data_IF_704269840168
#
_entry.id   IF_704269840168
#
_cell.length_a   1.000
_cell.length_b   1.000
_cell.length_c   1.000
_cell.angle_alpha   90.00
_cell.angle_beta   90.00
_cell.angle_gamma   90.00
#
_symmetry.space_group_name_H-M   'P 1'
#
loop_
_entity.id
_entity.type
_entity.pdbx_description
1 polymer ?
#
# COMPACT_ATOMS: atom_id res chain seq x y z
N UNK A 1 -11.13 4.19 -17.62
CA UNK A 1 -10.95 2.75 -17.35
C UNK A 1 -9.88 2.53 -16.01
N UNK A 2 -10.08 2.34 -15.00
CA UNK A 2 -9.74 2.02 -14.15
C UNK A 2 -8.06 1.65 -13.73
N UNK A 3 -7.43 2.07 -13.75
CA UNK A 3 -5.91 1.41 -13.75
C UNK A 3 -5.09 0.88 -12.81
N UNK A 4 -5.57 2.15 -11.95
CA UNK A 4 -4.88 1.67 -10.41
C UNK A 4 -5.78 0.94 -9.16
N UNK A 5 -5.34 0.32 -8.54
CA UNK A 5 -6.23 -0.59 -7.71
C UNK A 5 -5.92 0.25 -6.13
N UNK A 6 -6.86 0.34 -5.43
CA UNK A 6 -6.76 0.86 -4.02
C UNK A 6 -7.01 -0.81 -3.27
N UNK A 7 -6.56 -1.21 -2.93
CA UNK A 7 -6.55 -1.94 -1.72
C UNK A 7 -5.98 -2.07 -0.32
N UNK A 8 -6.53 -2.97 0.57
CA UNK A 8 -6.65 -2.22 2.07
C UNK A 8 -6.47 -3.65 2.50
N UNK A 9 -5.83 -3.74 3.85
CA UNK A 9 -5.71 -5.01 4.34
C UNK A 9 -5.44 -3.94 5.98
N UNK A 10 -6.66 -4.43 6.62
CA UNK A 10 -7.56 -3.64 7.83
C UNK A 10 -7.19 -2.28 7.84
N UNK A 11 -6.38 -1.60 8.50
CA UNK A 11 -6.36 0.45 8.04
C UNK A 11 -5.30 0.25 7.28
N UNK A 12 -4.28 -0.61 6.70
CA UNK A 12 -3.40 -0.59 5.55
C UNK A 12 -3.98 -0.19 4.10
N UNK A 13 -3.58 1.04 3.66
CA UNK A 13 -4.17 1.28 2.16
C UNK A 13 -2.39 1.51 0.71
N UNK A 14 -2.80 0.57 0.01
CA UNK A 14 -1.63 0.43 -0.84
C UNK A 14 -2.50 0.24 -2.32
N UNK A 15 -1.37 0.51 -3.32
CA UNK A 15 -1.80 0.72 -4.46
C UNK A 15 -1.15 0.10 -5.49
N UNK A 16 -1.95 -0.64 -5.58
CA UNK A 16 -1.49 -1.66 -7.19
C UNK A 16 -1.33 -0.76 -8.14
N UNK A 17 -0.16 -0.67 -8.96
CA UNK A 17 -0.20 0.42 -9.90
C UNK A 17 0.89 -0.07 -11.13
N UNK A 18 0.11 0.56 -12.98
CA UNK A 18 0.84 0.27 -13.80
C UNK A 18 2.46 1.48 -13.45
N UNK A 19 3.51 0.87 -13.54
CA UNK A 19 4.76 1.06 -13.80
C UNK A 19 4.80 2.89 -14.60
N UNK A 20 4.11 2.74 -15.85
CA UNK A 20 3.95 3.76 -16.31
C UNK A 20 3.06 4.78 -15.57
N UNK A 21 2.28 4.68 -14.42
CA UNK A 21 1.94 5.46 -13.81
C UNK A 21 2.75 6.34 -12.56
N UNK A 22 4.13 5.63 -12.72
CA UNK A 22 5.10 6.28 -11.49
C UNK A 22 6.17 7.05 -11.96
N UNK A 23 6.35 7.64 -13.81
CA UNK A 23 7.01 8.11 -13.99
C UNK A 23 7.46 9.25 -13.09
N UNK A 24 6.22 9.68 -13.36
CA UNK A 24 6.43 11.56 -12.14
C UNK A 24 7.00 11.38 -10.84
N UNK A 25 6.45 10.33 -10.05
CA UNK A 25 6.96 9.97 -8.76
C UNK A 25 8.80 9.48 -9.01
N UNK A 26 8.85 9.27 -9.67
CA UNK A 26 10.29 8.77 -10.10
C UNK A 26 11.08 9.95 -10.63
N UNK A 27 10.48 10.66 -11.50
CA UNK A 27 11.58 12.01 -12.30
C UNK A 27 11.49 12.88 -10.75
N UNK A 28 10.82 12.79 -9.78
CA UNK A 28 10.39 14.24 -8.96
C UNK A 28 11.20 13.48 -7.48
N UNK A 29 11.95 12.27 -7.61
CA UNK A 29 12.61 11.39 -6.74
C UNK A 29 11.96 11.31 -5.59
N UNK A 30 10.73 10.72 -5.52
CA UNK A 30 9.41 11.01 -3.62
C UNK A 30 9.51 9.86 -3.49
N UNK A 31 10.42 8.56 -4.58
CA UNK A 31 10.27 6.80 -4.06
C UNK A 31 11.85 7.02 -3.65
N UNK A 32 12.35 6.92 -1.69
CA UNK A 32 13.37 6.92 -1.88
C UNK A 32 13.88 5.26 -1.85
N UNK A 33 12.99 5.04 -0.93
CA UNK A 33 13.09 3.19 -0.63
C UNK A 33 12.20 2.57 -1.30
N UNK A 34 13.05 1.60 -2.55
CA UNK A 34 12.32 0.37 -3.25
C UNK A 34 12.82 -0.73 -3.13
N UNK A 35 12.01 -1.74 -3.33
CA UNK A 35 12.62 -3.02 -4.02
C UNK A 35 11.76 -4.17 -4.69
N UNK A 36 12.41 -5.31 -5.27
CA UNK A 36 11.86 -5.80 -6.02
C UNK A 36 11.76 -7.20 -5.46
N UNK A 37 10.31 -7.92 -6.31
CA UNK A 37 9.99 -8.90 -5.49
C UNK A 37 9.03 -9.70 -6.28
N UNK A 38 9.09 -10.85 -6.58
CA UNK A 38 8.59 -12.04 -7.91
C UNK A 38 6.89 -12.00 -7.73
N UNK A 39 6.05 -12.30 -8.12
CA UNK A 39 4.74 -12.26 -7.93
C UNK A 39 4.16 -13.52 -6.80
N UNK A 40 4.92 -14.22 -7.16
CA UNK A 40 5.10 -15.83 -6.01
C UNK A 40 5.32 -15.49 -4.99
N UNK A 41 6.14 -14.43 -4.69
CA UNK A 41 6.80 -13.84 -3.66
C UNK A 41 6.17 -13.13 -3.06
N UNK A 42 5.61 -11.95 -3.81
CA UNK A 42 4.07 -11.43 -3.15
C UNK A 42 2.89 -11.72 -2.82
N UNK A 43 2.69 -13.22 -3.42
CA UNK A 43 1.75 -13.71 -3.20
C UNK A 43 1.66 -14.17 -1.52
N UNK A 44 3.03 -15.25 -1.47
CA UNK A 44 3.49 -15.72 -0.43
C UNK A 44 3.19 -14.99 0.86
N UNK A 45 4.07 -13.37 0.80
CA UNK A 45 4.26 -12.83 1.50
C UNK A 45 3.71 -11.54 1.71
N UNK A 46 2.00 -11.79 0.91
CA UNK A 46 1.29 -10.00 0.84
C UNK A 46 1.03 -9.49 2.35
N UNK A 47 0.70 -10.24 3.42
CA UNK A 47 0.64 -9.14 5.02
C UNK A 47 1.83 -8.73 5.32
N UNK A 48 3.27 -8.89 4.81
CA UNK A 48 4.67 -8.46 5.59
C UNK A 48 4.78 -7.38 4.04
N UNK A 49 4.22 -7.81 3.10
CA UNK A 49 4.31 -6.19 2.17
C UNK A 49 3.58 -5.24 2.47
N UNK A 50 2.57 -5.30 3.02
CA UNK A 50 1.71 -4.75 3.49
C UNK A 50 2.24 -3.47 4.81
N UNK A 51 2.43 -4.38 5.94
CA UNK A 51 3.83 -3.96 6.69
C UNK A 51 4.91 -2.93 6.11
N UNK A 52 5.34 -3.58 5.38
CA UNK A 52 6.94 -2.71 4.82
C UNK A 52 6.54 -1.83 4.31
N UNK A 53 5.90 -1.76 3.68
CA UNK A 53 5.04 -0.44 2.79
C UNK A 53 4.61 1.01 3.84
N UNK A 54 4.23 1.16 5.32
CA UNK A 54 3.56 1.69 5.61
C UNK A 54 4.91 2.18 6.67
N UNK A 55 5.47 1.37 6.76
CA UNK A 55 6.71 1.66 8.05
C UNK A 55 8.47 2.24 6.90
N UNK A 56 8.61 1.64 6.05
CA UNK A 56 10.05 1.32 5.44
C UNK A 56 9.97 1.20 3.96
N UNK A 57 9.70 1.15 3.17
CA UNK A 57 9.70 0.60 1.57
C UNK A 57 8.20 1.93 0.79
N UNK A 58 8.88 2.69 -0.03
CA UNK A 58 7.84 3.49 -0.53
C UNK A 58 7.19 2.64 -1.84
N UNK A 59 7.73 1.69 -2.20
CA UNK A 59 7.42 0.91 -3.65
C UNK A 59 8.30 -0.43 -3.60
N UNK A 60 7.38 -1.31 -3.67
CA UNK A 60 7.36 -2.99 -4.01
C UNK A 60 7.42 -2.94 -5.95
N UNK A 61 8.37 -3.32 -6.37
CA UNK A 61 8.25 -3.66 -8.32
C UNK A 61 7.73 -5.00 -7.59
N UNK A 62 6.91 -5.42 -8.41
CA UNK A 62 5.83 -6.74 -8.66
C UNK A 62 6.90 -7.25 -10.03
N UNK A 63 7.79 -8.34 -10.16
CA UNK A 63 8.40 -8.98 -11.33
C UNK A 63 8.13 -10.20 -11.30
N UNK A 64 7.85 -10.45 -12.76
CA UNK A 64 7.17 -11.47 -13.56
C UNK A 64 8.60 -12.13 -14.99
N UNK A 65 8.89 -13.12 -14.72
CA UNK A 65 10.19 -13.56 -15.38
C UNK A 65 11.74 -12.37 -15.30
N UNK A 66 11.72 -12.29 -14.24
CA UNK A 66 12.79 -10.61 -13.90
C UNK A 66 12.74 -9.94 -14.80
N UNK A 67 11.04 -9.31 -15.46
CA UNK A 67 10.83 -7.85 -15.87
C UNK A 67 9.93 -7.68 -14.63
N UNK A 68 10.12 -6.37 -14.48
CA UNK A 68 9.04 -5.59 -13.57
C UNK A 68 7.81 -5.07 -14.47
N UNK A 69 6.48 -5.73 -14.12
CA UNK A 69 5.22 -6.12 -14.22
C UNK A 69 4.16 -4.70 -13.91
N UNK A 70 4.21 -4.38 -12.36
CA UNK A 70 3.25 -3.70 -11.82
C UNK A 70 4.26 -3.30 -10.36
N UNK A 71 3.87 -2.40 -9.44
CA UNK A 71 4.27 -1.56 -8.28
C UNK A 71 3.27 -2.04 -7.59
N UNK A 72 3.59 -2.41 -6.20
CA UNK A 72 2.71 -2.18 -5.24
C UNK A 72 3.02 -0.96 -3.91
N UNK A 73 2.10 0.11 -3.94
CA UNK A 73 3.21 1.66 -3.55
C UNK A 73 2.53 2.31 -2.14
N UNK A 74 2.87 2.63 -1.72
CA UNK A 74 2.72 3.33 -0.25
C UNK A 74 2.28 4.59 -0.35
N UNK A 75 0.93 4.68 0.84
CA UNK A 75 0.06 5.90 0.60
C UNK A 75 0.30 6.92 0.50
N UNK A 76 1.81 7.16 0.85
CA UNK A 76 2.61 8.38 0.97
C UNK A 76 2.31 8.78 -0.62
N UNK A 77 3.12 7.89 -1.79
CA UNK A 77 2.99 8.33 -3.08
C UNK A 77 1.56 8.83 -3.26
N UNK A 78 0.22 8.74 -2.88
CA UNK A 78 -1.15 8.95 -3.48
C UNK A 78 -0.52 10.70 -4.51
N UNK A 79 -0.33 11.57 -4.29
CA UNK A 79 -0.23 12.75 -4.62
C UNK A 79 0.28 12.47 -6.05
N UNK A 80 1.54 11.88 -5.98
CA UNK A 80 1.97 11.22 -7.45
C UNK A 80 1.08 10.32 -8.01
N UNK A 81 0.37 9.42 -7.49
CA UNK A 81 -0.88 8.91 -8.62
C UNK A 81 -1.79 9.85 -9.04
N UNK A 82 -2.81 9.38 -9.73
CA UNK A 82 -3.63 10.02 -10.90
C UNK A 82 -5.02 9.07 -10.19
N UNK A 83 -5.07 8.65 -8.45
CA UNK A 83 -6.36 8.49 -7.97
C UNK A 83 -7.53 9.30 -8.17
N UNK A 84 -8.92 8.90 -8.59
CA UNK A 84 -9.62 9.57 -8.09
C UNK A 84 -9.82 9.66 -6.65
N UNK A 85 -9.78 10.59 -6.37
CA UNK A 85 -9.83 11.43 -4.84
C UNK A 85 -11.31 10.42 -4.22
N UNK A 86 -12.65 10.31 -4.89
CA UNK A 86 -13.75 10.07 -4.33
C UNK A 86 -13.87 8.31 -3.90
N UNK A 87 -12.75 7.55 -4.28
CA UNK A 87 -12.71 6.48 -3.98
C UNK A 87 -11.75 5.82 -2.48
N UNK A 88 -11.10 6.71 -2.39
CA UNK A 88 -9.93 6.91 -1.15
C UNK A 88 -10.37 7.37 -0.12
N UNK A 89 -10.57 8.49 -0.36
CA UNK A 89 -10.80 10.11 0.44
C UNK A 89 -11.08 9.59 2.32
N UNK A 90 -12.20 8.63 2.35
CA UNK A 90 -12.64 8.25 3.49
C UNK A 90 -11.69 8.02 4.61
N UNK A 91 -10.99 7.30 3.66
CA UNK A 91 -9.60 6.54 4.80
C UNK A 91 -8.07 6.52 4.66
N UNK A 92 -8.11 8.14 3.38
CA UNK A 92 -7.15 8.84 3.97
C UNK A 92 -7.05 9.81 4.73
N UNK A 93 -8.40 10.54 4.98
CA UNK A 93 -8.47 11.37 5.31
C UNK A 93 -8.63 11.13 6.91
N UNK A 94 -8.59 9.54 6.99
CA UNK A 94 -8.52 9.18 8.58
C UNK A 94 -6.83 8.39 8.96
N UNK A 95 -6.08 8.69 7.82
CA UNK A 95 -4.60 8.23 8.37
C UNK A 95 -4.24 10.10 8.45
N UNK A 96 -4.72 10.97 7.68
CA UNK A 96 -3.97 12.32 7.60
C UNK A 96 -4.56 12.72 9.07
N UNK A 97 -5.19 12.84 9.67
CA UNK A 97 -6.14 13.60 11.03
C UNK A 97 -5.54 12.73 12.06
N UNK A 98 -4.89 11.76 12.28
CA UNK A 98 -4.40 10.92 13.46
C UNK A 98 -5.33 10.11 14.01
N UNK A 99 -6.51 9.98 14.15
CA UNK A 99 -7.60 9.24 14.42
C UNK A 99 -7.25 7.80 14.57
N UNK A 100 -6.36 7.56 14.19
CA UNK A 100 -5.79 5.64 13.67
C UNK A 100 -4.55 5.91 14.98
N UNK A 101 -4.75 6.05 16.44
CA UNK A 101 -3.49 5.73 16.99
C UNK A 101 -2.98 4.27 16.58
N UNK A 102 -1.60 3.95 16.08
CA UNK A 102 -0.76 2.83 16.28
C UNK A 102 -0.77 2.30 16.92
N UNK A 103 -1.11 2.53 18.11
CA UNK A 103 -1.55 1.50 19.69
C UNK A 103 -3.00 1.03 19.73
N UNK A 104 -3.78 0.88 19.31
CA UNK A 104 -5.38 0.40 19.42
C UNK A 104 -5.05 -0.92 18.75
N UNK A 105 -4.07 -0.84 18.43
CA UNK A 105 -3.87 -2.07 17.65
C UNK A 105 -4.19 -3.67 18.05
N UNK A 106 -3.71 -3.57 19.80
CA UNK A 106 -3.79 -4.86 20.81
C UNK A 106 -5.04 -5.18 21.46
N UNK A 107 -6.34 -4.74 21.37
CA UNK A 107 -7.29 -4.38 21.95
C UNK A 107 -8.46 -5.85 21.10
N UNK A 108 -8.45 -5.69 19.89
CA UNK A 108 -9.23 -6.12 19.53
C UNK A 108 -9.39 -7.69 19.62
N UNK A 109 -8.34 -8.47 19.66
CA UNK A 109 -8.14 -10.08 20.03
C UNK A 109 -8.80 -10.94 21.10
N UNK A 110 -9.48 -10.16 22.02
CA UNK A 110 -9.93 -10.60 22.93
C UNK A 110 -11.32 -10.54 23.71
N UNK A 111 -11.94 -10.09 22.37
CA UNK A 111 -13.58 -9.93 22.52
C UNK A 111 -14.25 -11.09 21.81
N UNK A 112 -13.68 -11.84 20.90
CA UNK A 112 -14.62 -13.52 20.60
C UNK A 112 -14.74 -14.26 21.15
N UNK A 113 -13.31 -14.95 22.36
CA UNK A 113 -13.60 -15.89 23.04
C UNK A 113 -14.52 -15.62 24.36
N UNK A 114 -15.71 -15.05 24.29
CA UNK A 114 -16.72 -15.12 25.39
C UNK A 114 -17.97 -15.18 25.33
N UNK A 115 -18.31 -15.66 23.84
CA UNK A 115 -19.58 -16.43 23.56
C UNK A 115 -19.47 -17.72 23.03
N UNK A 116 -19.02 -19.01 23.67
CA UNK A 116 -19.15 -20.45 23.27
C UNK A 116 -19.18 -20.58 24.88
#
# INVERSE_FOLDING_TARGET
>A
MKRIAATYYGQVVGFLVPLKDLETAEQDNAIQTSEEMSLSEFRAQMTECWERLQIEVDCIYLTYHNRKAAAFVSPRLANYLAIPISEVAHKLLALDSGLIDAKSLNDTESLIDLEK
#
